data_IF_242482874549
#
_entry.id   IF_242482874549
#
_cell.length_a   1.000
_cell.length_b   1.000
_cell.length_c   1.000
_cell.angle_alpha   90.00
_cell.angle_beta   90.00
_cell.angle_gamma   90.00
#
_symmetry.space_group_name_H-M   'P 1'
#
loop_
_entity.id
_entity.type
_entity.pdbx_description
1 polymer ?
#
# COMPACT_ATOMS: atom_id res chain seq x y z
N UNK A 1 -50.53 2.88 21.98
CA UNK A 1 -49.06 2.26 22.55
C UNK A 1 -48.78 0.85 22.82
N UNK A 2 -49.81 0.59 23.65
CA UNK A 2 -49.85 -0.55 23.92
C UNK A 2 -50.23 -2.02 22.91
N UNK A 3 -51.31 -1.54 21.75
CA UNK A 3 -51.81 -2.51 21.29
C UNK A 3 -51.05 -2.81 19.95
N UNK A 4 -49.78 -2.18 19.69
CA UNK A 4 -48.24 -2.14 18.63
C UNK A 4 -47.48 -2.82 19.22
N UNK A 5 -47.25 -2.68 20.59
CA UNK A 5 -46.48 -3.46 21.14
C UNK A 5 -46.92 -5.47 21.47
N UNK A 6 -48.05 -5.14 21.68
CA UNK A 6 -48.31 -7.05 22.10
C UNK A 6 -48.42 -7.21 20.28
N UNK A 7 -48.55 -6.85 19.73
CA UNK A 7 -48.62 -6.97 18.25
C UNK A 7 -47.43 -7.94 17.46
N UNK A 8 -46.03 -7.01 17.45
CA UNK A 8 -44.81 -7.43 17.62
C UNK A 8 -44.50 -8.31 18.33
N UNK A 9 -44.48 -8.40 19.69
CA UNK A 9 -44.57 -9.93 20.15
C UNK A 9 -45.17 -11.02 19.67
N UNK A 10 -46.34 -10.88 19.57
CA UNK A 10 -46.91 -12.41 18.48
C UNK A 10 -46.52 -12.29 17.43
N UNK A 11 -46.00 -11.71 16.79
CA UNK A 11 -44.80 -11.81 15.76
C UNK A 11 -43.75 -12.41 16.05
N UNK A 12 -43.18 -12.19 16.94
CA UNK A 12 -41.55 -12.44 17.35
C UNK A 12 -41.96 -13.97 17.87
N UNK A 13 -42.79 -14.69 18.32
CA UNK A 13 -43.05 -15.61 18.92
C UNK A 13 -43.33 -16.74 17.42
N UNK A 14 -44.05 -16.34 16.93
CA UNK A 14 -44.20 -17.04 15.83
C UNK A 14 -42.98 -17.43 14.35
N UNK A 15 -42.86 -16.14 14.72
CA UNK A 15 -41.11 -16.64 13.94
C UNK A 15 -39.65 -17.65 14.41
N UNK A 16 -40.21 -17.42 15.70
CA UNK A 16 -39.24 -18.97 16.70
C UNK A 16 -39.42 -19.94 16.19
N UNK A 17 -40.97 -20.48 16.19
CA UNK A 17 -41.80 -21.39 16.37
C UNK A 17 -41.46 -22.36 14.72
N UNK A 18 -40.75 -21.37 13.73
CA UNK A 18 -41.01 -21.90 12.89
C UNK A 18 -39.00 -22.52 12.22
N UNK A 19 -38.35 -22.59 13.06
CA UNK A 19 -37.07 -22.89 12.65
C UNK A 19 -36.80 -24.70 12.59
N UNK A 20 -37.09 -24.98 11.85
CA UNK A 20 -37.04 -26.49 11.77
C UNK A 20 -35.20 -27.22 12.69
N UNK A 21 -35.75 -27.80 13.84
CA UNK A 21 -34.48 -28.45 14.16
C UNK A 21 -33.80 -30.00 13.60
N UNK A 22 -32.90 -29.59 12.46
CA UNK A 22 -32.30 -30.76 12.38
C UNK A 22 -30.73 -30.76 11.86
N UNK A 23 -29.78 -30.70 13.22
CA UNK A 23 -28.37 -30.80 12.93
C UNK A 23 -27.90 -32.30 13.91
N UNK A 24 -27.97 -33.14 14.08
CA UNK A 24 -27.58 -34.77 14.13
C UNK A 24 -27.91 -35.89 13.73
N UNK A 25 -26.81 -36.75 13.16
CA UNK A 25 -26.75 -37.66 13.22
C UNK A 25 -26.38 -38.61 11.44
N UNK A 26 -25.47 -38.92 11.37
CA UNK A 26 -24.57 -39.93 10.27
C UNK A 26 -23.28 -38.75 9.34
N UNK A 27 -22.03 -40.04 9.79
CA UNK A 27 -21.63 -41.24 9.37
C UNK A 27 -20.21 -40.58 9.36
N UNK A 28 -19.30 -41.38 10.01
CA UNK A 28 -17.81 -41.95 9.58
C UNK A 28 -17.62 -42.99 8.41
N UNK A 29 -16.71 -42.83 8.15
CA UNK A 29 -16.39 -43.69 6.81
C UNK A 29 -16.47 -43.02 5.55
N UNK A 30 -15.88 -42.65 4.59
CA UNK A 30 -14.65 -44.26 3.80
C UNK A 30 -13.36 -42.83 3.43
N UNK A 31 -12.26 -43.81 3.31
CA UNK A 31 -11.43 -43.86 2.96
C UNK A 31 -11.45 -44.00 1.38
N UNK A 32 -10.25 -43.49 0.47
CA UNK A 32 -9.93 -43.52 -0.67
C UNK A 32 -10.23 -43.75 -2.18
N UNK A 33 -9.24 -43.15 -3.33
CA UNK A 33 -9.32 -43.50 -4.25
C UNK A 33 -10.42 -43.09 -5.31
N UNK A 34 -10.34 -42.40 -6.45
CA UNK A 34 -10.40 -42.52 -7.77
C UNK A 34 -9.90 -41.39 -8.68
N UNK A 35 -8.72 -41.77 -9.50
CA UNK A 35 -8.22 -40.85 -10.73
C UNK A 35 -9.68 -41.03 -11.69
N UNK A 36 -9.66 -39.94 -12.52
CA UNK A 36 -10.14 -40.04 -13.63
C UNK A 36 -10.73 -38.77 -13.92
N UNK A 37 -10.53 -37.75 -14.56
CA UNK A 37 -9.86 -38.02 -16.32
C UNK A 37 -11.21 -37.44 -16.70
N UNK A 38 -10.95 -36.62 -17.35
CA UNK A 38 -11.97 -35.75 -18.54
C UNK A 38 -11.22 -34.07 -18.80
N UNK A 39 -10.24 -33.56 -19.86
CA UNK A 39 -10.57 -33.85 -21.76
C UNK A 39 -11.94 -32.69 -21.73
N UNK A 40 -11.86 -31.38 -21.88
CA UNK A 40 -10.84 -31.27 -23.73
C UNK A 40 -10.90 -29.47 -24.01
N UNK A 41 -9.97 -29.58 -24.86
CA UNK A 41 -11.05 -28.07 -25.55
C UNK A 41 -9.76 -28.14 -26.67
N UNK A 42 -10.07 -28.39 -28.26
CA UNK A 42 -8.66 -28.92 -29.18
C UNK A 42 -9.04 -27.86 -29.98
N UNK A 43 -8.31 -26.62 -30.27
CA UNK A 43 -8.37 -25.57 -31.64
C UNK A 43 -6.61 -26.41 -32.39
N UNK A 44 -7.11 -26.52 -33.63
CA UNK A 44 -5.94 -26.95 -34.47
C UNK A 44 -5.60 -25.70 -34.86
N UNK A 45 -3.92 -25.33 -35.41
CA UNK A 45 -3.59 -25.27 -36.55
C UNK A 45 -2.33 -25.06 -36.94
N UNK A 46 -1.42 -25.54 -37.76
CA UNK A 46 -0.53 -25.96 -38.72
C UNK A 46 0.63 -25.62 -38.17
N UNK A 47 2.08 -26.62 -38.62
CA UNK A 47 2.82 -26.77 -38.52
C UNK A 47 3.75 -24.98 -39.98
N UNK A 48 4.39 -24.80 -39.56
CA UNK A 48 5.59 -24.35 -40.93
C UNK A 48 7.11 -24.19 -40.56
N UNK A 49 7.73 -24.82 -40.92
CA UNK A 49 9.32 -25.44 -40.73
C UNK A 49 9.83 -23.95 -41.51
N UNK A 50 10.95 -23.89 -41.16
CA UNK A 50 12.30 -23.19 -41.36
C UNK A 50 12.07 -21.54 -41.26
N UNK A 51 13.48 -21.09 -40.68
CA UNK A 51 14.74 -20.44 -41.60
C UNK A 51 15.50 -19.95 -40.36
N UNK A 52 16.62 -20.08 -40.53
CA UNK A 52 18.14 -18.75 -40.29
C UNK A 52 17.59 -18.03 -39.23
N UNK A 53 19.13 -17.63 -38.36
CA UNK A 53 20.09 -17.67 -38.86
C UNK A 53 21.37 -17.75 -37.13
N UNK A 54 22.84 -18.45 -37.59
CA UNK A 54 23.87 -18.50 -36.89
C UNK A 54 23.33 -18.78 -35.53
N UNK A 55 24.82 -20.16 -35.31
CA UNK A 55 25.85 -21.01 -34.62
C UNK A 55 26.90 -19.90 -34.96
N UNK A 56 27.53 -19.83 -34.18
CA UNK A 56 29.23 -19.42 -33.66
C UNK A 56 29.31 -20.31 -32.80
N UNK A 57 30.03 -21.42 -32.82
CA UNK A 57 30.72 -21.72 -31.77
C UNK A 57 32.11 -21.69 -31.34
N UNK A 58 31.79 -22.01 -29.97
CA UNK A 58 33.50 -22.31 -29.46
C UNK A 58 33.65 -24.04 -28.58
N UNK A 59 33.66 -24.53 -28.65
CA UNK A 59 34.04 -26.44 -28.26
C UNK A 59 35.28 -26.43 -27.94
N UNK A 60 34.67 -26.98 -26.31
CA UNK A 60 35.98 -27.47 -25.16
C UNK A 60 35.22 -28.81 -24.67
N UNK A 61 36.38 -29.34 -26.15
CA UNK A 61 36.81 -30.69 -25.91
C UNK A 61 37.45 -31.40 -24.16
N UNK A 62 36.95 -32.12 -23.81
CA UNK A 62 37.71 -33.00 -22.68
C UNK A 62 37.67 -32.75 -21.44
N UNK A 63 36.95 -33.42 -19.99
CA UNK A 63 38.17 -34.67 -19.73
C UNK A 63 36.90 -34.98 -18.84
N UNK A 64 36.94 -36.32 -18.83
CA UNK A 64 36.18 -37.53 -17.86
C UNK A 64 35.87 -36.82 -16.54
N UNK A 65 34.67 -37.16 -15.87
CA UNK A 65 34.55 -37.69 -14.48
C UNK A 65 34.34 -36.14 -13.03
N UNK A 66 32.95 -36.20 -12.84
CA UNK A 66 32.95 -35.70 -11.55
C UNK A 66 31.26 -36.69 -11.32
N UNK A 67 31.24 -38.04 -10.79
CA UNK A 67 31.19 -38.52 -9.99
C UNK A 67 31.40 -38.79 -8.54
N UNK A 68 31.57 -37.74 -7.23
CA UNK A 68 31.22 -38.29 -5.93
C UNK A 68 30.81 -37.03 -5.39
N UNK A 69 29.61 -37.29 -4.81
CA UNK A 69 29.49 -37.18 -3.41
C UNK A 69 29.69 -36.11 -2.36
N UNK A 70 28.57 -35.90 -1.81
CA UNK A 70 28.20 -34.63 -0.59
C UNK A 70 29.10 -34.94 0.26
N UNK A 71 30.19 -33.93 1.09
CA UNK A 71 29.79 -33.94 2.36
C UNK A 71 29.95 -32.41 2.84
N UNK A 72 28.90 -32.30 3.97
CA UNK A 72 29.31 -31.07 4.96
C UNK A 72 29.60 -29.42 4.85
N UNK A 73 28.96 -28.77 5.29
CA UNK A 73 29.22 -27.40 5.64
C UNK A 73 30.36 -27.11 6.48
N UNK A 74 31.57 -27.99 6.62
CA UNK A 74 32.56 -28.05 7.98
C UNK A 74 33.28 -27.68 7.54
N UNK A 75 34.23 -27.64 6.21
CA UNK A 75 35.49 -27.90 5.63
C UNK A 75 35.35 -27.03 3.99
N UNK A 76 36.00 -25.48 5.16
CA UNK A 76 36.82 -24.92 4.30
C UNK A 76 38.07 -24.64 4.71
N UNK A 77 38.95 -24.88 4.86
CA UNK A 77 40.59 -24.43 5.23
C UNK A 77 40.59 -23.18 5.54
N UNK A 78 40.81 -23.12 6.89
CA UNK A 78 41.42 -22.13 8.09
C UNK A 78 41.70 -21.04 7.14
N UNK A 79 42.53 -21.28 6.08
CA UNK A 79 43.38 -20.25 5.10
C UNK A 79 42.61 -19.73 3.85
N UNK A 80 41.55 -20.04 3.73
CA UNK A 80 40.08 -20.02 2.85
C UNK A 80 40.01 -18.47 2.61
N UNK A 81 40.84 -16.94 2.42
CA UNK A 81 40.10 -15.65 2.33
C UNK A 81 39.88 -15.12 1.02
N UNK A 82 38.29 -15.00 0.96
CA UNK A 82 37.49 -14.62 -0.18
C UNK A 82 38.15 -13.28 -0.29
N UNK A 83 38.47 -12.91 -1.71
CA UNK A 83 39.14 -11.90 -2.09
C UNK A 83 38.13 -10.37 -2.51
N UNK A 84 37.79 -9.46 -2.39
CA UNK A 84 36.89 -8.63 -2.75
C UNK A 84 36.57 -8.60 -4.45
N UNK A 85 37.24 -10.05 -4.98
CA UNK A 85 37.29 -10.30 -6.42
C UNK A 85 36.61 -11.69 -6.63
N UNK A 86 36.32 -12.29 -5.83
CA UNK A 86 35.09 -13.65 -5.46
C UNK A 86 34.17 -13.24 -6.03
N UNK A 87 33.17 -13.44 -6.51
CA UNK A 87 31.69 -13.37 -6.37
C UNK A 87 31.58 -14.79 -6.38
N UNK A 88 30.76 -14.82 -5.08
CA UNK A 88 29.85 -16.22 -4.58
C UNK A 88 28.86 -16.55 -5.87
N UNK A 89 28.84 -16.69 -6.60
CA UNK A 89 27.42 -17.01 -7.27
C UNK A 89 27.15 -17.89 -6.52
N UNK A 90 25.90 -17.74 -5.70
CA UNK A 90 24.91 -18.58 -5.76
C UNK A 90 24.21 -18.92 -7.22
N UNK A 91 24.70 -20.13 -7.41
CA UNK A 91 24.26 -20.83 -8.65
C UNK A 91 22.99 -21.64 -7.97
N UNK A 92 21.72 -21.44 -7.91
CA UNK A 92 20.52 -21.99 -7.70
C UNK A 92 20.75 -22.67 -8.94
N UNK A 93 20.05 -24.47 -8.36
CA UNK A 93 19.79 -25.15 -9.24
C UNK A 93 18.53 -24.81 -9.96
N UNK A 94 18.40 -25.23 -11.73
CA UNK A 94 17.58 -24.26 -11.88
C UNK A 94 15.76 -25.68 -11.93
N UNK A 95 16.22 -26.65 -11.35
CA UNK A 95 15.01 -27.92 -11.33
C UNK A 95 15.25 -27.78 -9.71
N UNK A 96 15.56 -27.09 -8.47
CA UNK A 96 15.39 -27.25 -6.73
C UNK A 96 14.11 -26.10 -6.86
N UNK A 97 12.81 -27.01 -6.36
CA UNK A 97 11.85 -26.00 -6.23
C UNK A 97 12.04 -25.25 -4.89
N UNK A 98 12.11 -23.73 -5.87
CA UNK A 98 12.23 -22.93 -5.03
C UNK A 98 11.05 -22.78 -3.32
N UNK A 99 12.67 -22.87 -2.08
CA UNK A 99 11.68 -23.49 -0.83
C UNK A 99 11.02 -22.28 -0.60
N UNK A 100 11.15 -21.53 -0.83
CA UNK A 100 10.49 -19.87 -0.29
C UNK A 100 9.59 -19.24 -1.17
N UNK A 101 9.25 -19.92 -2.21
CA UNK A 101 7.84 -19.42 -2.84
C UNK A 101 6.58 -19.64 -2.12
N UNK A 102 6.50 -20.59 -1.45
CA UNK A 102 5.09 -20.63 -0.43
C UNK A 102 5.42 -19.44 0.74
N UNK A 103 6.77 -19.44 1.11
CA UNK A 103 6.78 -17.99 2.38
C UNK A 103 7.38 -16.66 1.66
N UNK A 104 6.81 -17.09 0.26
CA UNK A 104 7.38 -15.31 0.22
C UNK A 104 5.69 -14.66 0.51
N UNK A 105 5.75 -13.80 1.07
CA UNK A 105 4.79 -12.89 1.71
C UNK A 105 4.52 -11.97 0.05
N UNK A 106 3.39 -12.72 -0.32
CA UNK A 106 2.56 -11.84 -1.79
C UNK A 106 2.56 -10.11 -1.16
N UNK A 107 2.99 -8.71 -1.15
CA UNK A 107 2.19 -7.75 -0.81
C UNK A 107 0.95 -7.61 -1.05
N UNK A 108 -0.19 -8.52 -1.46
CA UNK A 108 -1.57 -8.44 -1.74
C UNK A 108 -1.70 -9.65 -0.64
N UNK A 109 -1.20 -10.17 0.37
CA UNK A 109 -1.46 -11.17 1.67
C UNK A 109 -1.16 -10.40 2.38
N UNK A 110 -0.47 -9.42 2.72
CA UNK A 110 -0.28 -8.33 3.76
C UNK A 110 -1.43 -7.52 3.98
N UNK A 111 -1.95 -7.60 5.40
CA UNK A 111 -3.00 -6.96 5.96
C UNK A 111 -2.47 -5.01 5.79
N UNK A 112 -3.00 -4.64 4.80
CA UNK A 112 -3.14 -3.32 4.39
C UNK A 112 -4.43 -2.92 4.86
N UNK A 113 -4.49 -1.88 5.48
CA UNK A 113 -5.65 -0.98 5.52
C UNK A 113 -5.05 0.50 5.51
N UNK A 114 -5.88 1.34 4.11
CA UNK A 114 -6.23 2.75 4.19
C UNK A 114 -7.76 3.10 4.60
N UNK A 115 -7.17 4.67 4.84
CA UNK A 115 -8.71 5.29 5.31
C UNK A 115 -7.88 6.80 5.33
N UNK A 116 -9.24 7.50 5.10
CA UNK A 116 -8.96 8.72 5.19
C UNK A 116 -8.96 9.73 6.33
N UNK A 117 -8.37 10.55 6.53
CA UNK A 117 -8.38 11.23 7.42
C UNK A 117 -8.35 12.59 7.54
N UNK A 118 -8.69 13.78 8.46
CA UNK A 118 -8.56 14.96 8.21
C UNK A 118 -7.29 15.35 9.32
N UNK A 119 -6.47 16.01 8.75
CA UNK A 119 -5.53 16.57 9.24
C UNK A 119 -5.45 17.93 10.66
N UNK A 120 -6.12 16.88 11.73
CA UNK A 120 -6.76 18.38 13.08
C UNK A 120 -6.20 18.86 13.83
N UNK A 121 -5.09 18.82 14.34
CA UNK A 121 -4.34 19.75 14.72
C UNK A 121 -2.36 19.61 14.96
N UNK A 122 -1.65 20.29 15.00
CA UNK A 122 -0.26 20.28 15.20
C UNK A 122 0.20 20.72 16.06
N UNK A 123 0.81 19.95 17.37
CA UNK A 123 1.40 20.85 18.52
C UNK A 123 2.42 19.59 19.14
N UNK A 124 2.78 19.78 19.96
CA UNK A 124 3.50 18.99 21.29
C UNK A 124 3.18 17.86 22.27
N UNK A 125 3.68 16.94 22.13
CA UNK A 125 3.46 16.21 23.93
C UNK A 125 4.73 15.34 24.23
N UNK A 126 4.45 15.60 25.48
CA UNK A 126 5.63 15.48 26.42
C UNK A 126 5.93 13.75 26.73
N UNK A 127 6.43 13.19 26.19
CA UNK A 127 6.87 11.81 26.62
C UNK A 127 6.79 11.57 27.85
N UNK A 128 6.99 10.18 28.28
CA UNK A 128 7.69 9.92 30.01
C UNK A 128 8.79 10.20 30.18
N UNK A 129 9.28 9.57 29.23
CA UNK A 129 11.10 10.24 29.61
C UNK A 129 11.60 11.56 29.72
N UNK A 130 10.56 12.77 29.48
CA UNK A 130 10.90 14.15 29.62
C UNK A 130 11.18 14.56 27.94
N UNK A 131 11.02 13.83 27.44
CA UNK A 131 11.54 14.45 26.11
C UNK A 131 10.24 15.23 25.32
N UNK A 132 10.31 16.10 24.23
CA UNK A 132 9.30 16.79 23.92
C UNK A 132 8.92 15.93 22.72
N UNK A 133 8.22 15.77 21.95
CA UNK A 133 7.51 14.83 20.55
C UNK A 133 6.93 16.49 20.20
N UNK A 134 7.26 16.31 18.46
CA UNK A 134 6.34 16.96 17.46
C UNK A 134 5.01 16.61 17.42
N UNK A 135 3.90 16.14 17.20
CA UNK A 135 3.04 15.95 16.86
C UNK A 135 1.83 15.54 16.28
N UNK A 136 1.39 15.35 15.03
CA UNK A 136 0.34 15.46 14.31
C UNK A 136 -0.92 14.73 14.96
N UNK A 137 -2.44 15.41 15.09
CA UNK A 137 -3.30 14.79 15.40
C UNK A 137 -4.44 14.44 13.83
N UNK A 138 -4.75 13.10 13.86
CA UNK A 138 -5.51 13.16 12.50
C UNK A 138 -6.93 12.51 12.62
N UNK A 139 -7.30 13.02 12.58
CA UNK A 139 -9.27 12.55 12.83
C UNK A 139 -9.37 11.74 11.89
N UNK A 140 -9.33 10.46 11.85
CA UNK A 140 -10.24 9.03 10.85
C UNK A 140 -11.62 9.25 11.48
N UNK A 141 -12.43 9.82 10.42
CA UNK A 141 -13.72 9.57 10.42
C UNK A 141 -14.56 8.54 10.27
N UNK A 142 -15.18 8.06 10.93
CA UNK A 142 -16.08 6.60 11.13
C UNK A 142 -16.53 6.31 9.75
N UNK A 143 -16.45 4.99 9.16
CA UNK A 143 -16.73 5.08 7.55
C UNK A 143 -17.16 3.56 7.16
N UNK A 144 -18.41 3.41 6.37
CA UNK A 144 -18.96 2.03 6.01
C UNK A 144 -18.40 1.89 4.72
N UNK A 145 -18.10 0.27 4.99
CA UNK A 145 -17.72 -0.57 3.86
C UNK A 145 -19.24 -0.34 2.63
N UNK A 146 -19.19 0.04 1.50
CA UNK A 146 -20.47 -0.13 0.55
C UNK A 146 -20.36 -0.88 -0.37
N UNK A 147 -19.17 -1.04 -0.91
CA UNK A 147 -19.12 -2.32 -1.98
C UNK A 147 -17.51 -2.46 -2.12
N UNK A 148 -17.19 -3.75 -2.84
CA UNK A 148 -16.21 -4.60 -2.70
C UNK A 148 -16.13 -4.02 -4.30
N UNK A 149 -14.13 -3.31 -4.48
CA UNK A 149 -13.79 -3.50 -6.19
C UNK A 149 -12.62 -4.68 -6.13
N UNK A 150 -12.60 -4.87 -7.37
CA UNK A 150 -11.48 -5.82 -7.99
C UNK A 150 -9.55 -4.97 -7.28
N UNK A 151 -9.08 -6.29 -7.33
CA UNK A 151 -7.47 -5.48 -7.25
C UNK A 151 -7.66 -5.38 -5.46
N UNK A 152 -8.15 -5.84 -4.58
CA UNK A 152 -8.70 -5.70 -3.14
C UNK A 152 -8.58 -3.85 -2.95
N UNK A 153 -9.39 -3.32 -3.35
CA UNK A 153 -9.85 -1.55 -3.08
C UNK A 153 -11.45 -1.49 -2.86
N UNK A 154 -11.83 -1.13 -1.61
CA UNK A 154 -13.32 -1.06 -1.11
C UNK A 154 -13.62 0.49 -1.50
N UNK A 155 -15.06 0.74 -1.80
CA UNK A 155 -15.69 1.76 -2.16
C UNK A 155 -16.14 1.88 -0.76
N UNK A 156 -15.54 2.88 -0.06
CA UNK A 156 -15.89 3.03 1.40
C UNK A 156 -16.42 4.74 1.84
N UNK A 157 -17.75 4.88 2.29
CA UNK A 157 -17.81 6.16 2.49
C UNK A 157 -18.35 6.70 3.63
N UNK A 158 -18.20 8.04 4.00
CA UNK A 158 -17.86 8.92 4.85
C UNK A 158 -18.97 9.33 5.09
N UNK A 159 -19.68 9.64 6.57
CA UNK A 159 -20.87 9.45 6.64
C UNK A 159 -20.87 11.10 6.77
N UNK A 160 -21.94 12.17 5.16
CA UNK A 160 -21.95 13.63 5.48
C UNK A 160 -23.91 13.75 6.13
N UNK A 161 -23.89 14.76 6.75
CA UNK A 161 -24.93 15.06 7.46
C UNK A 161 -25.79 15.30 6.15
N UNK A 162 -27.50 14.11 5.86
CA UNK A 162 -28.26 14.60 5.23
C UNK A 162 -28.54 15.73 4.98
N UNK A 163 -28.31 16.64 4.98
CA UNK A 163 -28.77 18.19 4.27
C UNK A 163 -27.93 18.47 3.29
N UNK A 164 -26.41 17.61 3.58
CA UNK A 164 -25.73 18.02 2.01
C UNK A 164 -26.00 16.72 0.60
N UNK A 165 -27.38 16.52 0.94
CA UNK A 165 -27.51 15.85 -0.22
C UNK A 165 -27.74 16.60 -1.43
N UNK A 166 -27.83 17.89 -1.40
CA UNK A 166 -28.32 18.82 -2.16
C UNK A 166 -27.08 19.45 -2.87
N UNK A 167 -25.69 19.04 -2.57
CA UNK A 167 -24.78 19.36 -3.47
C UNK A 167 -24.06 18.36 -4.17
N UNK A 168 -24.57 17.12 -4.19
CA UNK A 168 -24.31 15.66 -4.76
C UNK A 168 -24.31 15.76 -6.08
N UNK A 169 -24.09 15.52 -6.96
CA UNK A 169 -24.52 16.00 -8.54
C UNK A 169 -25.18 14.56 -8.84
N UNK A 170 -26.08 14.96 -9.95
CA UNK A 170 -27.17 14.00 -10.24
C UNK A 170 -26.93 12.30 -10.19
N UNK A 171 -25.89 12.50 -10.91
CA UNK A 171 -25.36 10.85 -11.69
C UNK A 171 -24.96 10.35 -10.42
N UNK A 172 -23.91 11.47 -9.06
CA UNK A 172 -23.19 10.21 -8.18
C UNK A 172 -24.34 10.40 -7.29
N UNK A 173 -25.72 10.62 -6.96
CA UNK A 173 -26.99 10.15 -6.16
C UNK A 173 -27.39 8.97 -7.00
N UNK A 174 -27.70 8.45 -7.94
CA UNK A 174 -27.97 7.60 -8.52
C UNK A 174 -27.20 6.02 -7.93
N UNK A 175 -25.99 6.49 -7.99
CA UNK A 175 -24.94 5.46 -7.47
C UNK A 175 -25.26 5.49 -5.49
N UNK A 176 -25.09 6.36 -5.31
CA UNK A 176 -25.42 6.63 -3.39
C UNK A 176 -26.27 5.95 -3.04
N UNK A 177 -27.53 5.98 -3.76
CA UNK A 177 -28.59 5.52 -3.59
C UNK A 177 -28.46 4.37 -3.65
N UNK A 178 -28.12 3.03 -4.62
CA UNK A 178 -27.97 1.84 -4.78
C UNK A 178 -26.80 1.32 -3.83
N UNK A 179 -25.52 2.27 -3.24
CA UNK A 179 -24.44 1.27 -2.79
C UNK A 179 -24.59 2.02 -1.13
N UNK A 180 -24.79 3.13 -0.76
CA UNK A 180 -25.10 3.61 0.80
C UNK A 180 -26.21 4.41 0.73
N UNK A 181 -26.68 4.06 2.17
CA UNK A 181 -27.84 4.66 2.94
C UNK A 181 -27.34 6.23 2.81
N UNK A 182 -26.03 6.68 3.66
CA UNK A 182 -25.65 7.78 3.82
C UNK A 182 -25.11 9.13 2.83
N UNK A 183 -25.48 8.87 1.28
CA UNK A 183 -25.73 9.74 0.82
C UNK A 183 -24.02 10.86 0.03
N UNK A 184 -23.07 9.57 1.17
CA UNK A 184 -21.82 10.95 1.05
C UNK A 184 -20.83 10.23 0.42
N UNK A 185 -19.81 10.99 -0.32
CA UNK A 185 -19.04 10.47 -1.46
C UNK A 185 -18.13 9.85 -0.90
N UNK A 186 -18.45 8.65 -1.86
CA UNK A 186 -17.82 7.47 -1.59
C UNK A 186 -16.39 7.52 -2.44
N UNK A 187 -15.39 7.00 -1.33
CA UNK A 187 -13.82 6.83 -1.83
C UNK A 187 -13.49 5.27 -1.75
N UNK A 188 -12.67 5.49 -3.09
CA UNK A 188 -11.86 4.06 -3.15
C UNK A 188 -10.75 4.10 -1.99
N UNK A 189 -10.66 3.04 -1.32
CA UNK A 189 -9.92 2.79 -0.41
C UNK A 189 -8.93 1.53 -0.50
N UNK A 190 -7.89 1.20 -0.55
CA UNK A 190 -7.07 -0.39 -0.17
C UNK A 190 -7.40 -0.83 1.04
N UNK A 191 -8.15 -1.83 1.21
CA UNK A 191 -8.41 -2.81 2.20
C UNK A 191 -7.71 -4.75 1.74
N UNK A 192 -6.76 -4.97 2.63
CA UNK A 192 -6.60 -6.24 2.17
C UNK A 192 -5.98 -7.17 3.36
N UNK A 193 -6.48 -8.52 3.54
CA UNK A 193 -7.00 -9.00 2.36
C UNK A 193 -8.55 -8.87 2.52
N UNK A 194 -9.36 -8.76 1.58
CA UNK A 194 -10.75 -8.65 1.61
C UNK A 194 -11.90 -9.90 2.31
N UNK A 195 -11.08 -10.84 2.57
CA UNK A 195 -12.21 -11.54 3.08
C UNK A 195 -12.12 -11.47 4.68
N UNK A 196 -11.46 -10.35 5.10
CA UNK A 196 -11.52 -10.15 6.94
C UNK A 196 -12.44 -9.02 6.36
N UNK A 197 -13.42 -8.42 6.01
CA UNK A 197 -14.49 -7.45 5.88
C UNK A 197 -16.00 -7.95 4.89
N UNK A 198 -16.73 -7.35 5.69
CA UNK A 198 -18.29 -7.09 5.91
C UNK A 198 -18.76 -5.79 4.98
N UNK A 199 -19.46 -6.26 3.99
CA UNK A 199 -20.31 -5.32 3.56
C UNK A 199 -21.19 -4.63 4.21
N UNK A 200 -21.00 -3.24 4.41
CA UNK A 200 -22.09 -2.54 5.44
C UNK A 200 -21.15 -2.27 6.96
N UNK A 201 -20.19 -3.24 6.83
CA UNK A 201 -19.03 -2.65 8.36
C UNK A 201 -18.61 -1.39 8.52
N UNK A 202 -19.28 -0.91 9.63
CA UNK A 202 -18.23 0.41 9.86
C UNK A 202 -16.58 0.35 10.65
N UNK A 203 -16.02 0.62 9.89
CA UNK A 203 -14.51 0.84 10.27
C UNK A 203 -14.16 2.28 10.93
N UNK A 204 -13.51 2.11 12.04
CA UNK A 204 -13.08 3.26 12.44
C UNK A 204 -11.88 3.45 13.36
N UNK A 205 -10.61 4.23 13.73
CA UNK A 205 -9.61 4.69 14.08
C UNK A 205 -9.27 3.46 14.83
N UNK A 206 -9.93 2.48 15.43
CA UNK A 206 -9.80 1.57 16.20
C UNK A 206 -9.34 0.44 15.12
N UNK A 207 -9.21 0.46 13.09
CA UNK A 207 -8.30 -0.62 12.86
C UNK A 207 -7.34 0.00 12.96
N UNK A 208 -6.62 0.72 13.65
CA UNK A 208 -5.29 0.94 13.42
C UNK A 208 -4.25 0.71 14.65
N UNK A 209 -5.35 -0.21 15.68
CA UNK A 209 -5.05 -0.73 17.17
C UNK A 209 -4.03 -1.81 16.74
N UNK A 210 -2.68 -1.68 17.55
CA UNK A 210 -1.48 -2.18 17.28
C UNK A 210 -0.93 -2.27 15.87
N UNK A 211 -0.86 -1.18 15.18
CA UNK A 211 0.21 -0.66 14.30
C UNK A 211 0.86 0.44 14.59
N UNK A 212 2.34 -0.02 14.89
CA UNK A 212 3.51 0.43 15.25
C UNK A 212 3.72 1.82 14.13
N UNK A 213 3.56 1.73 12.79
CA UNK A 213 3.71 2.41 12.45
C UNK A 213 2.71 2.40 11.43
N UNK A 214 2.83 3.74 10.64
CA UNK A 214 1.98 4.19 9.49
C UNK A 214 2.88 5.13 8.11
N UNK A 215 2.02 5.05 7.33
CA UNK A 215 2.71 5.31 6.29
C UNK A 215 1.15 6.75 6.08
N UNK A 216 1.59 8.32 6.03
CA UNK A 216 0.35 9.20 5.67
C UNK A 216 0.51 9.82 4.07
N UNK A 217 -0.02 9.94 3.71
CA UNK A 217 -0.37 10.40 2.11
C UNK A 217 -1.11 11.58 2.33
N UNK A 218 -0.31 13.06 1.96
CA UNK A 218 -1.18 13.80 1.23
C UNK A 218 -0.91 15.17 0.41
N UNK A 219 -1.92 16.00 0.60
CA UNK A 219 -1.46 16.91 -0.73
C UNK A 219 -0.57 18.50 -0.02
N UNK A 220 0.81 18.13 -0.52
CA UNK A 220 1.21 19.51 -0.21
C UNK A 220 0.85 20.98 -0.05
N UNK A 221 0.71 21.69 0.59
CA UNK A 221 0.35 23.49 0.77
C UNK A 221 0.60 23.87 -0.81
N UNK A 222 0.20 24.43 -1.60
CA UNK A 222 0.16 25.14 -2.44
C UNK A 222 1.06 26.59 -2.04
N UNK A 223 2.09 26.43 -2.76
CA UNK A 223 3.27 28.09 -3.29
C UNK A 223 2.79 29.04 -4.46
N UNK A 224 2.27 28.47 -5.25
CA UNK A 224 2.18 29.31 -6.27
C UNK A 224 3.31 29.03 -7.47
N UNK A 225 3.62 29.89 -8.32
CA UNK A 225 4.70 29.99 -9.10
C UNK A 225 5.75 30.52 -8.45
N UNK A 226 6.51 29.59 -7.89
CA UNK A 226 7.92 29.72 -7.38
C UNK A 226 9.43 29.69 -7.98
N UNK A 227 10.31 30.90 -8.00
CA UNK A 227 11.26 31.18 -8.60
C UNK A 227 12.31 29.96 -7.99
N UNK A 228 13.37 30.15 -8.69
CA UNK A 228 14.43 28.88 -8.61
C UNK A 228 15.23 28.66 -7.50
N UNK A 229 15.23 29.66 -6.72
CA UNK A 229 16.07 29.77 -5.44
C UNK A 229 14.86 28.89 -4.55
N UNK A 230 13.49 29.01 -4.30
CA UNK A 230 12.53 28.66 -3.02
C UNK A 230 12.31 27.36 -4.16
N UNK A 231 12.73 27.08 -4.84
CA UNK A 231 11.82 25.50 -5.97
C UNK A 231 12.23 24.50 -5.63
N UNK A 232 13.95 25.40 -5.89
CA UNK A 232 15.00 23.94 -5.84
C UNK A 232 16.29 24.15 -4.91
N UNK A 233 16.38 25.05 -4.14
CA UNK A 233 17.27 25.53 -3.19
C UNK A 233 18.78 25.94 -4.14
N UNK A 234 18.56 26.86 -5.28
CA UNK A 234 19.66 27.51 -6.15
C UNK A 234 19.88 28.45 -4.91
N UNK A 235 21.58 28.80 -5.30
CA UNK A 235 21.95 29.74 -4.53
C UNK A 235 21.83 31.10 -5.75
N UNK A 236 21.94 32.67 -4.55
CA UNK A 236 22.28 33.52 -5.51
C UNK A 236 23.52 34.00 -5.79
N UNK A 237 23.31 34.96 -6.91
CA UNK A 237 24.78 35.69 -7.18
C UNK A 237 25.17 36.49 -6.39
N UNK A 238 26.07 37.43 -6.54
CA UNK A 238 26.92 38.37 -5.44
C UNK A 238 26.44 39.47 -5.80
N UNK A 239 25.25 40.33 -4.42
CA UNK A 239 25.06 41.33 -4.22
C UNK A 239 25.54 42.97 -4.32
N UNK A 240 26.74 43.06 -4.01
CA UNK A 240 27.94 44.53 -4.37
C UNK A 240 28.40 44.72 -5.37
N UNK A 241 28.88 43.86 -6.06
CA UNK A 241 29.84 44.20 -7.58
C UNK A 241 29.48 44.12 -8.87
N UNK A 242 28.29 45.23 -8.86
CA UNK A 242 27.60 45.61 -10.32
C UNK A 242 26.53 44.46 -11.23
N UNK A 243 26.57 42.96 -10.19
CA UNK A 243 25.84 42.14 -10.95
C UNK A 243 24.35 42.27 -10.84
N UNK A 244 23.86 42.10 -11.92
CA UNK A 244 22.45 42.38 -12.41
C UNK A 244 21.86 41.07 -12.12
N UNK A 245 22.64 39.96 -11.57
CA UNK A 245 21.88 38.53 -11.93
C UNK A 245 21.83 37.93 -10.27
N UNK A 246 21.34 38.54 -9.37
CA UNK A 246 21.09 38.32 -8.40
C UNK A 246 20.26 37.24 -8.09
N UNK A 247 19.03 36.38 -8.36
CA UNK A 247 18.33 36.05 -7.98
C UNK A 247 18.09 34.91 -9.45
N UNK A 248 18.54 35.08 -10.85
CA UNK A 248 18.55 34.32 -11.78
C UNK A 248 19.45 32.82 -11.51
N UNK A 249 18.53 31.74 -12.44
CA UNK A 249 18.98 30.27 -12.50
C UNK A 249 20.72 30.25 -12.66
N UNK A 250 21.37 31.20 -13.76
CA UNK A 250 22.62 30.43 -14.35
C UNK A 250 22.42 30.21 -14.92
N UNK A 251 23.40 29.35 -15.79
CA UNK A 251 23.53 28.37 -16.91
C UNK A 251 21.99 27.69 -17.52
N UNK A 252 21.69 27.33 -18.25
CA UNK A 252 20.77 26.64 -18.52
C UNK A 252 21.00 25.52 -19.58
N UNK A 253 22.29 25.46 -19.77
CA UNK A 253 22.69 24.29 -20.58
C UNK A 253 24.57 24.77 -21.44
N UNK A 254 24.83 23.38 -22.26
CA UNK A 254 26.10 23.61 -22.99
C UNK A 254 26.09 24.02 -24.24
N UNK A 255 26.80 24.80 -24.76
CA UNK A 255 26.63 24.94 -26.12
C UNK A 255 26.48 24.14 -27.43
N UNK A 256 27.41 23.59 -27.78
CA UNK A 256 27.66 23.03 -29.58
C UNK A 256 26.94 21.76 -29.14
N UNK A 257 27.09 21.09 -28.00
CA UNK A 257 26.77 19.51 -27.54
C UNK A 257 25.80 19.62 -26.35
N UNK A 258 24.77 19.22 -26.10
CA UNK A 258 23.93 18.87 -27.03
C UNK A 258 22.67 19.79 -27.81
N UNK A 259 23.48 21.30 -27.94
CA UNK A 259 22.61 22.08 -28.60
C UNK A 259 21.14 22.55 -28.36
N UNK A 260 20.46 22.30 -26.76
CA UNK A 260 19.11 22.57 -26.43
C UNK A 260 19.62 21.88 -24.84
N UNK A 261 18.45 22.37 -24.10
CA UNK A 261 18.07 22.45 -22.98
C UNK A 261 17.45 20.77 -22.76
N UNK A 262 18.63 19.90 -22.04
CA UNK A 262 18.04 18.34 -21.33
C UNK A 262 16.70 18.70 -20.99
N UNK A 263 15.85 17.64 -20.87
CA UNK A 263 14.40 17.42 -20.26
C UNK A 263 14.70 17.22 -18.53
N UNK A 264 13.83 17.43 -17.78
CA UNK A 264 14.37 17.82 -16.01
C UNK A 264 15.44 18.77 -16.26
N UNK A 265 15.46 19.78 -16.51
CA UNK A 265 16.41 20.81 -16.21
C UNK A 265 15.31 21.08 -14.64
N UNK A 266 16.37 21.48 -13.51
CA UNK A 266 15.21 22.67 -12.88
C UNK A 266 15.06 24.47 -13.25
N UNK A 267 13.61 24.52 -13.49
CA UNK A 267 13.71 25.51 -13.94
C UNK A 267 12.48 26.55 -12.97
N UNK A 268 12.03 27.47 -12.95
CA UNK A 268 10.58 28.12 -12.09
C UNK A 268 9.72 27.93 -12.33
N UNK A 269 8.51 27.50 -11.96
CA UNK A 269 7.26 27.21 -11.54
C UNK A 269 6.51 26.56 -10.63
N UNK A 270 5.22 26.33 -10.87
CA UNK A 270 4.27 25.91 -9.59
C UNK A 270 5.38 24.85 -8.37
N UNK A 271 5.30 25.59 -7.50
CA UNK A 271 5.63 24.70 -6.02
C UNK A 271 4.34 24.19 -5.22
N UNK A 272 4.25 23.07 -4.58
CA UNK A 272 3.30 22.58 -3.68
C UNK A 272 2.15 21.93 -4.65
N UNK A 273 1.14 21.54 -3.82
CA UNK A 273 -0.04 20.97 -3.89
C UNK A 273 0.23 19.56 -4.98
N UNK A 274 1.37 19.16 -4.59
CA UNK A 274 1.53 17.67 -5.04
C UNK A 274 1.44 16.70 -4.13
N UNK A 275 1.35 15.22 -4.31
CA UNK A 275 0.92 14.21 -3.53
C UNK A 275 2.29 14.01 -2.77
N UNK A 276 2.61 13.49 -1.42
CA UNK A 276 3.50 13.67 -1.13
C UNK A 276 3.55 11.90 -0.17
N UNK A 277 4.19 11.06 0.25
CA UNK A 277 4.17 10.50 1.22
C UNK A 277 4.94 10.45 2.32
N UNK A 278 4.83 10.28 3.59
CA UNK A 278 5.70 10.07 4.52
C UNK A 278 5.16 8.41 5.02
N UNK A 279 6.39 7.38 5.01
CA UNK A 279 6.51 6.44 5.41
C UNK A 279 7.45 6.26 6.92
N UNK A 280 6.53 5.16 7.45
CA UNK A 280 7.21 5.10 8.89
C UNK A 280 7.06 5.57 9.53
N UNK A 281 6.00 5.94 9.83
CA UNK A 281 5.87 7.45 10.90
C UNK A 281 5.09 6.71 12.23
N UNK A 282 5.55 6.69 13.38
CA UNK A 282 5.35 6.10 14.55
C UNK A 282 4.10 6.70 15.49
N UNK A 283 3.40 5.64 15.50
CA UNK A 283 1.87 5.73 16.31
C UNK A 283 2.39 6.00 17.36
N UNK A 284 1.75 7.29 18.32
CA UNK A 284 1.93 7.47 19.61
C UNK A 284 0.48 7.09 20.49
N UNK A 285 -0.25 6.73 20.12
CA UNK A 285 -1.72 6.88 20.63
C UNK A 285 -2.72 6.99 19.79
N UNK A 286 -4.16 6.44 20.01
CA UNK A 286 -5.46 6.17 19.22
C UNK A 286 -6.40 6.68 20.86
N UNK A 287 -7.13 7.79 20.24
CA UNK A 287 -8.61 7.59 21.04
C UNK A 287 -9.63 7.44 20.37
N UNK A 288 -10.29 6.54 20.52
CA UNK A 288 -11.42 6.13 19.30
C UNK A 288 -12.71 6.63 19.61
N UNK A 289 -12.96 7.29 21.02
CA UNK A 289 -13.69 8.02 21.47
C UNK A 289 -13.95 9.48 20.75
N UNK A 290 -12.50 10.40 20.94
CA UNK A 290 -12.71 11.14 19.70
C UNK A 290 -12.35 11.03 18.35
N UNK A 291 -12.32 9.62 18.20
CA UNK A 291 -11.53 9.15 16.67
C UNK A 291 -10.19 9.85 16.27
N UNK A 292 -9.55 9.69 16.92
CA UNK A 292 -8.30 10.99 16.84
C UNK A 292 -7.24 10.02 17.18
N UNK A 293 -6.13 10.33 16.08
CA UNK A 293 -5.20 9.27 15.96
C UNK A 293 -3.31 10.17 15.86
N UNK A 294 -2.83 10.02 16.94
CA UNK A 294 -1.56 10.86 17.38
C UNK A 294 -0.36 10.27 16.32
N UNK A 295 0.31 11.12 15.87
CA UNK A 295 1.57 10.27 14.78
C UNK A 295 2.39 11.32 15.31
N UNK A 296 3.50 10.95 15.12
CA UNK A 296 4.85 11.28 15.55
C UNK A 296 5.91 12.19 14.40
N UNK A 297 5.05 12.49 13.25
CA UNK A 297 5.61 13.99 12.65
C UNK A 297 4.81 14.97 12.07
N UNK A 298 5.19 16.04 11.09
CA UNK A 298 4.53 17.21 10.74
C UNK A 298 4.19 16.42 9.68
N UNK A 299 2.45 16.06 9.17
CA UNK A 299 2.35 15.94 7.85
C UNK A 299 1.87 16.56 7.19
N UNK A 300 2.24 16.53 5.21
CA UNK A 300 1.83 17.30 4.34
C UNK A 300 0.32 17.47 4.57
N UNK A 301 -0.14 18.64 3.68
CA UNK A 301 -1.31 19.96 3.80
C UNK A 301 -1.53 21.02 5.40
N UNK A 302 -2.68 21.12 4.50
CA UNK A 302 -2.94 22.14 5.78
C UNK A 302 -4.06 22.34 6.99
N UNK A 303 -4.11 22.69 7.97
CA UNK A 303 -4.99 21.93 9.33
C UNK A 303 -6.47 21.96 8.20
N UNK A 304 -7.12 20.77 8.82
CA UNK A 304 -8.63 20.63 7.63
C UNK A 304 -7.99 19.74 6.52
N UNK A 305 -6.99 19.89 5.86
CA UNK A 305 -6.65 19.37 3.97
C UNK A 305 -7.03 17.20 4.92
N UNK A 306 -7.51 16.71 4.03
CA UNK A 306 -7.69 15.39 3.86
C UNK A 306 -6.53 14.79 3.44
N UNK A 307 -6.00 13.91 4.10
CA UNK A 307 -4.78 12.66 4.32
C UNK A 307 -5.22 11.30 3.98
N UNK A 308 -4.70 10.50 3.70
CA UNK A 308 -5.18 9.12 3.25
C UNK A 308 -3.60 8.22 4.40
N UNK A 309 -4.38 7.60 5.32
CA UNK A 309 -3.12 6.57 6.11
C UNK A 309 -3.46 5.52 5.97
N UNK A 310 -2.45 4.78 5.69
CA UNK A 310 -2.06 3.66 5.76
C UNK A 310 -1.23 2.91 6.34
N UNK A 311 -2.05 1.65 7.03
CA UNK A 311 -1.44 0.51 7.99
C UNK A 311 0.03 0.23 7.54
N UNK A 312 1.19 0.15 7.91
CA UNK A 312 2.26 0.18 7.46
C UNK A 312 2.92 -0.79 8.30
N UNK A 313 2.57 -2.35 8.51
CA UNK A 313 2.98 -3.63 9.36
C UNK A 313 4.56 -4.06 9.13
N UNK A 314 5.17 -3.18 8.40
CA UNK A 314 6.67 -3.52 7.70
C UNK A 314 7.39 -3.02 9.42
N UNK A 315 8.13 -3.53 10.29
CA UNK A 315 8.76 -3.76 11.01
C UNK A 315 10.03 -3.07 10.36
N UNK A 316 11.19 -2.39 11.06
CA UNK A 316 12.36 -2.15 10.75
C UNK A 316 12.74 -3.14 10.07
N UNK A 317 13.67 -3.47 9.14
CA UNK A 317 14.15 -4.46 8.32
C UNK A 317 14.94 -4.96 9.46
N UNK A 318 14.97 -6.43 9.78
CA UNK A 318 15.83 -7.12 10.76
C UNK A 318 17.43 -6.38 10.81
N UNK A 319 17.80 -6.21 11.30
CA UNK A 319 18.84 -5.44 11.44
C UNK A 319 20.13 -6.37 11.27
N UNK A 320 19.96 -8.16 10.90
CA UNK A 320 21.10 -8.91 10.68
C UNK A 320 20.85 -8.79 8.83
N UNK A 321 21.29 -7.78 8.07
CA UNK A 321 21.46 -8.11 6.76
C UNK A 321 23.32 -7.07 6.80
N UNK A 322 24.06 -8.01 6.84
CA UNK A 322 25.50 -7.61 6.79
C UNK A 322 25.72 -6.56 6.07
N UNK A 323 26.63 -5.42 6.60
CA UNK A 323 26.79 -4.34 6.06
C UNK A 323 28.42 -4.84 5.45
#
# INVERSE_FOLDING_TARGET
MRYYVYKLIVIAIAKLALLPLSLSIHLADELALCRTGITSFRTKHRNTSSSFVNSDGIQFCGRKNALRMALEKEALPSDFTLTPRDRVVIAKDPFDPRPYLWNVRWPETERKIELRAIKYHVGQIWSPDGHVETVTALKVLPCTICEFMDFGYALVSYGKPMWERRWNRRTELGKLIKNCSNFADMIPVKLQPPQDYVLGQILDVSAFAGCTYVKVTGITKGKGFAGVIKRHGFSRGPMSHGSKHHRKPGSIGASTTPGCVKPGKRMAGRMGGKRCSFRKLRVLGINPETSLMYVKALVAGAKGSYVSVTSDMQSPRPDNILK
#
